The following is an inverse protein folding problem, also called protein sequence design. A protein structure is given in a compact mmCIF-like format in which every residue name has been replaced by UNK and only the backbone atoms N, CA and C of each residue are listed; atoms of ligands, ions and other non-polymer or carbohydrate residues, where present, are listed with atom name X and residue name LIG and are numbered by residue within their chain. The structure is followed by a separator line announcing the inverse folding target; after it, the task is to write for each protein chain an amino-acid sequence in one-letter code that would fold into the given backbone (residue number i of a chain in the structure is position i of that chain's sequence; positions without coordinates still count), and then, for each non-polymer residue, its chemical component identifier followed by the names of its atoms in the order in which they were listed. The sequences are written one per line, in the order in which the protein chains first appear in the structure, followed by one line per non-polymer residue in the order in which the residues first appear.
data_IF_853968975545
#
_entry.id   IF_853968975545
#
_cell.length_a   1.000
_cell.length_b   1.000
_cell.length_c   1.000
_cell.angle_alpha   90.00
_cell.angle_beta   90.00
_cell.angle_gamma   90.00
#
_symmetry.space_group_name_H-M   'P 1'
#
loop_
_entity.id
_entity.type
_entity.pdbx_description
1 polymer ?
#
# COMPACT_ATOMS: atom_id res chain seq x y z
N UNK A 1 -29.82 11.27 -11.13
CA UNK A 1 -28.96 12.41 -11.57
C UNK A 1 -27.94 11.74 -11.10
N UNK A 2 -26.71 11.87 -11.28
CA UNK A 2 -25.40 11.46 -10.93
C UNK A 2 -24.82 12.87 -10.43
N UNK A 3 -23.77 12.71 -9.29
CA UNK A 3 -23.22 13.59 -8.78
C UNK A 3 -21.78 13.76 -7.44
N UNK A 4 -20.85 14.13 -7.78
CA UNK A 4 -20.26 14.28 -6.23
C UNK A 4 -21.07 14.25 -5.04
N UNK A 5 -20.65 13.35 -4.16
CA UNK A 5 -21.05 13.51 -2.48
C UNK A 5 -19.93 13.79 -1.28
N UNK A 6 -19.68 14.91 -1.09
CA UNK A 6 -18.71 15.10 0.50
C UNK A 6 -19.25 14.83 1.51
N UNK A 7 -18.51 13.98 2.52
CA UNK A 7 -19.13 12.90 3.86
C UNK A 7 -17.32 13.67 4.54
N UNK A 8 -17.63 13.96 5.13
CA UNK A 8 -16.68 14.48 6.41
C UNK A 8 -16.89 13.05 7.29
N UNK A 9 -16.03 12.79 7.86
CA UNK A 9 -15.26 11.61 8.95
C UNK A 9 -14.70 11.76 9.73
N UNK A 10 -14.42 12.50 11.07
CA UNK A 10 -13.07 12.88 11.83
C UNK A 10 -12.72 13.99 11.39
N UNK A 11 -12.94 14.87 10.81
CA UNK A 11 -12.29 15.97 10.18
C UNK A 11 -11.30 15.58 8.82
N UNK A 12 -12.07 14.17 8.34
CA UNK A 12 -11.58 13.45 6.79
C UNK A 12 -12.17 14.22 5.51
N UNK A 13 -12.44 15.22 4.69
CA UNK A 13 -13.13 15.14 3.43
C UNK A 13 -13.11 13.59 2.32
N UNK A 14 -14.20 13.11 2.25
CA UNK A 14 -14.41 12.06 1.93
C UNK A 14 -15.53 12.19 0.60
N UNK A 15 -14.85 11.62 -1.16
CA UNK A 15 -16.01 11.81 -2.01
C UNK A 15 -16.27 10.75 -1.96
N UNK A 16 -17.77 10.74 -3.12
CA UNK A 16 -18.15 9.77 -3.38
C UNK A 16 -19.46 10.01 -4.51
N UNK A 17 -18.79 8.88 -5.64
CA UNK A 17 -19.55 9.42 -6.69
C UNK A 17 -21.04 8.33 -6.54
N UNK A 18 -22.22 9.68 -6.02
CA UNK A 18 -23.50 8.59 -6.15
C UNK A 18 -24.35 9.05 -7.16
N UNK A 19 -25.65 8.45 -7.64
CA UNK A 19 -27.02 7.91 -8.45
C UNK A 19 -27.63 8.72 -7.67
N UNK A 20 -28.25 9.54 -7.62
CA UNK A 20 -30.24 9.93 -6.95
C UNK A 20 -30.86 9.40 -7.86
N UNK A 21 -31.92 8.78 -7.47
CA UNK A 21 -32.95 7.77 -8.19
C UNK A 21 -34.57 8.23 -7.24
N UNK A 22 -35.14 8.34 -8.20
CA UNK A 22 -36.55 8.33 -7.05
C UNK A 22 -37.26 7.31 -6.69
N UNK A 23 -37.50 7.00 -5.42
CA UNK A 23 -38.27 6.39 -4.53
C UNK A 23 -39.65 6.25 -4.17
N UNK A 24 -39.96 5.52 -5.19
CA UNK A 24 -41.89 5.67 -5.69
C UNK A 24 -42.80 4.87 -4.59
N UNK A 25 -41.98 4.23 -3.57
CA UNK A 25 -42.83 3.24 -2.19
C UNK A 25 -42.36 4.98 -1.49
N UNK A 26 -41.76 5.49 -1.08
CA UNK A 26 -41.18 6.62 -0.04
C UNK A 26 -41.89 7.48 -0.71
N UNK A 27 -42.14 8.41 -1.86
CA UNK A 27 -42.23 9.44 -2.37
C UNK A 27 -40.79 10.34 -2.04
N UNK A 28 -39.50 9.79 -1.96
CA UNK A 28 -38.13 10.70 -1.91
C UNK A 28 -37.22 10.20 -3.08
N UNK A 29 -36.33 11.16 -2.37
CA UNK A 29 -34.93 10.88 -3.52
C UNK A 29 -34.12 9.86 -2.62
N UNK A 30 -33.70 8.70 -3.12
CA UNK A 30 -32.70 7.94 -2.20
C UNK A 30 -31.68 8.13 -3.38
N UNK A 31 -29.99 7.99 -2.47
CA UNK A 31 -28.87 8.10 -3.16
C UNK A 31 -28.28 6.99 -2.87
N UNK A 32 -27.93 6.60 -3.68
CA UNK A 32 -26.81 5.08 -4.24
C UNK A 32 -25.13 5.42 -4.61
N UNK A 33 -24.23 4.89 -3.67
CA UNK A 33 -23.01 4.90 -4.00
C UNK A 33 -22.84 4.05 -5.48
N UNK A 34 -22.20 4.97 -6.35
CA UNK A 34 -21.72 4.11 -7.25
C UNK A 34 -20.58 4.05 -7.89
N UNK A 35 -19.70 4.83 -6.95
CA UNK A 35 -18.01 4.64 -6.58
C UNK A 35 -17.65 5.37 -5.05
N UNK A 36 -16.70 4.48 -4.47
CA UNK A 36 -16.03 5.58 -3.93
C UNK A 36 -15.10 6.08 -4.26
N UNK A 37 -14.56 7.39 -4.41
CA UNK A 37 -13.46 8.03 -5.02
C UNK A 37 -12.48 8.25 -4.21
N UNK A 38 -12.27 8.48 -2.86
CA UNK A 38 -10.95 8.98 -1.59
C UNK A 38 -11.48 9.77 -1.03
N UNK A 39 -10.18 10.38 -0.78
CA UNK A 39 -9.92 11.73 0.10
C UNK A 39 -9.91 12.96 -1.01
N UNK A 40 -10.73 13.97 -0.53
CA UNK A 40 -10.68 14.93 -1.42
C UNK A 40 -9.47 15.59 -2.16
N UNK A 41 -8.20 15.53 -1.13
CA UNK A 41 -7.35 16.31 -1.97
C UNK A 41 -6.26 15.22 -2.75
N UNK A 42 -7.15 13.85 -2.62
CA UNK A 42 -6.03 12.84 -3.87
C UNK A 42 -7.54 13.07 -5.14
N UNK A 43 -8.68 12.92 -5.21
CA UNK A 43 -9.26 12.45 -6.01
C UNK A 43 -9.39 13.44 -7.55
N UNK A 44 -8.79 12.60 -8.75
CA UNK A 44 -8.77 13.17 -10.02
C UNK A 44 -10.20 12.97 -10.88
N UNK A 45 -9.78 13.47 -11.95
CA UNK A 45 -10.56 12.62 -13.07
C UNK A 45 -10.30 11.54 -13.28
N UNK A 46 -9.45 11.07 -13.11
CA UNK A 46 -9.22 9.71 -14.13
C UNK A 46 -9.62 8.64 -13.15
N UNK A 47 -10.51 9.06 -11.78
CA UNK A 47 -10.88 8.15 -10.31
C UNK A 47 -12.41 8.36 -11.00
N UNK A 48 -13.20 9.00 -11.73
CA UNK A 48 -14.46 8.88 -12.18
C UNK A 48 -14.43 7.91 -13.48
N UNK A 49 -15.63 6.82 -13.57
CA UNK A 49 -15.83 6.13 -14.84
C UNK A 49 -15.92 6.82 -15.84
N UNK A 50 -15.66 6.13 -16.81
CA UNK A 50 -15.30 7.06 -17.97
C UNK A 50 -17.00 7.88 -18.93
N UNK A 51 -17.59 7.22 -18.51
CA UNK A 51 -19.70 7.35 -18.81
C UNK A 51 -19.71 8.92 -17.90
N UNK A 52 -19.07 9.28 -16.66
CA UNK A 52 -19.59 10.48 -16.04
C UNK A 52 -18.10 11.94 -16.06
N UNK A 53 -17.33 11.23 -16.94
CA UNK A 53 -16.28 11.78 -16.72
C UNK A 53 -15.96 13.32 -17.42
N UNK A 54 -16.94 13.75 -18.20
CA UNK A 54 -17.56 14.67 -19.03
C UNK A 54 -18.49 15.71 -18.46
N UNK A 55 -18.96 14.80 -17.69
CA UNK A 55 -20.71 15.84 -17.04
C UNK A 55 -20.09 17.39 -16.49
N UNK A 56 -20.48 17.96 -16.54
CA UNK A 56 -20.42 19.37 -16.48
C UNK A 56 -20.17 19.61 -14.70
N UNK A 57 -21.38 19.08 -14.15
CA UNK A 57 -21.22 18.87 -12.53
C UNK A 57 -20.45 18.53 -11.91
N UNK A 58 -20.38 17.39 -11.95
CA UNK A 58 -18.81 16.54 -11.90
C UNK A 58 -17.20 17.35 -12.00
N UNK A 59 -17.38 18.23 -13.48
CA UNK A 59 -15.94 18.40 -13.79
C UNK A 59 -15.80 20.13 -12.51
N UNK A 60 -16.59 20.80 -12.49
CA UNK A 60 -16.90 22.06 -11.93
C UNK A 60 -16.87 21.48 -10.53
N UNK A 61 -17.28 20.55 -9.91
CA UNK A 61 -17.33 20.04 -8.28
C UNK A 61 -15.85 20.35 -8.32
N UNK A 62 -15.00 18.66 -8.99
CA UNK A 62 -13.80 18.77 -9.01
C UNK A 62 -12.34 20.26 -9.19
N UNK A 63 -12.88 21.19 -10.23
CA UNK A 63 -12.36 22.14 -10.55
C UNK A 63 -12.85 23.18 -9.01
N UNK A 64 -13.72 23.21 -8.45
CA UNK A 64 -13.49 24.39 -7.14
C UNK A 64 -13.12 23.32 -5.90
N UNK A 65 -12.67 21.94 -5.89
CA UNK A 65 -12.09 21.11 -4.82
C UNK A 65 -10.86 20.50 -4.82
N UNK A 66 -10.50 20.42 -6.19
CA UNK A 66 -9.04 20.17 -6.89
C UNK A 66 -8.15 21.39 -6.42
N UNK A 67 -7.08 21.20 -5.68
CA UNK A 67 -6.40 22.71 -5.33
C UNK A 67 -5.23 22.93 -6.55
N UNK A 68 -5.50 24.66 -6.83
CA UNK A 68 -4.91 25.30 -7.97
C UNK A 68 -3.13 25.12 -7.76
N UNK A 69 -2.57 25.00 -6.92
CA UNK A 69 -1.25 24.25 -6.70
C UNK A 69 -0.93 22.87 -7.39
N UNK A 70 -1.70 21.95 -8.49
CA UNK A 70 -1.33 20.50 -8.65
C UNK A 70 0.27 20.24 -9.13
N UNK A 71 0.55 20.88 -10.32
CA UNK A 71 1.50 20.94 -10.24
C UNK A 71 2.70 21.26 -9.82
N UNK A 72 2.63 22.75 -8.89
CA UNK A 72 3.89 22.86 -7.99
C UNK A 72 4.06 21.69 -6.55
N UNK A 73 2.41 20.81 -6.45
CA UNK A 73 3.13 19.52 -5.53
C UNK A 73 3.56 18.70 -6.05
N UNK A 74 2.98 18.32 -7.34
CA UNK A 74 4.10 17.40 -8.42
C UNK A 74 5.20 17.46 -8.70
N UNK A 75 5.88 18.89 -9.13
CA UNK A 75 7.20 19.18 -8.61
C UNK A 75 8.38 18.99 -7.68
N UNK A 76 7.38 19.29 -6.34
CA UNK A 76 7.71 18.88 -4.83
C UNK A 76 8.28 17.72 -4.94
N UNK A 77 6.75 17.41 -5.24
CA UNK A 77 6.99 15.37 -5.23
C UNK A 77 8.69 14.86 -6.32
N UNK A 78 8.50 15.13 -7.08
CA UNK A 78 9.59 14.81 -7.64
C UNK A 78 10.81 15.17 -7.48
N UNK A 79 10.97 16.60 -6.58
CA UNK A 79 11.83 17.07 -6.42
C UNK A 79 12.48 16.47 -4.96
N UNK A 80 11.50 15.72 -4.37
CA UNK A 80 11.51 15.06 -3.13
C UNK A 80 12.15 13.67 -3.50
N UNK A 81 11.33 12.98 -4.63
CA UNK A 81 12.20 11.84 -4.95
C UNK A 81 13.54 12.07 -5.46
N UNK A 82 14.11 12.50 -6.41
CA UNK A 82 14.83 12.60 -6.48
C UNK A 82 16.32 12.72 -5.58
N UNK A 83 15.61 14.02 -4.69
CA UNK A 83 16.82 14.08 -3.39
C UNK A 83 17.21 12.51 -2.32
N UNK A 84 15.89 12.17 -2.62
CA UNK A 84 15.33 10.28 -1.52
C UNK A 84 16.52 9.56 -2.55
N UNK A 85 16.62 9.79 -4.05
CA UNK A 85 17.13 8.52 -4.44
C UNK A 85 18.81 8.90 -4.21
N UNK A 86 18.70 10.48 -4.54
CA UNK A 86 20.37 10.27 -4.46
C UNK A 86 20.84 10.24 -2.66
N UNK A 87 20.28 10.27 -1.80
CA UNK A 87 20.74 10.32 -0.09
C UNK A 87 20.51 8.42 -0.29
N UNK A 88 19.73 7.51 -0.89
CA UNK A 88 19.57 6.28 -0.89
C UNK A 88 20.82 5.71 -1.87
N UNK A 89 21.27 6.14 -2.57
CA UNK A 89 22.23 5.75 -3.37
C UNK A 89 23.43 6.08 -3.08
N UNK A 90 23.46 7.14 -2.42
CA UNK A 90 24.96 7.53 -1.73
C UNK A 90 25.01 6.88 0.11
N UNK A 91 24.02 6.36 0.42
CA UNK A 91 24.23 5.68 1.83
C UNK A 91 23.81 6.76 2.99
N UNK A 92 23.50 7.58 2.41
CA UNK A 92 23.33 8.64 3.52
C UNK A 92 21.66 8.75 4.22
N UNK A 93 21.86 7.93 4.96
CA UNK A 93 20.54 8.00 6.24
C UNK A 93 19.84 9.06 7.06
N UNK A 94 21.04 9.99 7.56
CA UNK A 94 20.77 11.59 7.95
C UNK A 94 19.57 12.67 6.84
N UNK A 95 20.09 12.47 5.80
CA UNK A 95 19.58 13.46 4.08
C UNK A 95 18.20 12.58 4.07
N UNK A 96 17.78 11.25 3.76
CA UNK A 96 16.67 10.19 3.72
C UNK A 96 15.71 10.59 5.09
N UNK A 97 16.04 10.48 6.63
CA UNK A 97 15.65 11.07 7.18
C UNK A 97 14.96 12.42 7.57
N UNK A 98 15.61 13.46 6.57
CA UNK A 98 15.28 14.68 6.85
C UNK A 98 14.43 15.06 5.84
N UNK A 99 13.83 13.88 4.64
CA UNK A 99 13.16 14.32 3.53
C UNK A 99 11.58 13.75 4.61
N UNK A 100 11.77 12.71 4.56
CA UNK A 100 10.91 11.65 5.91
C UNK A 100 10.26 12.80 6.70
N UNK A 101 10.77 13.83 7.38
CA UNK A 101 10.30 14.34 8.83
C UNK A 101 9.98 15.20 7.85
N UNK A 102 10.70 16.07 6.68
CA UNK A 102 9.89 17.05 6.26
C UNK A 102 8.37 16.98 5.67
N UNK A 103 8.69 16.22 4.80
CA UNK A 103 7.64 15.58 3.97
C UNK A 103 6.32 15.09 4.79
N UNK A 104 6.17 14.18 6.40
CA UNK A 104 5.32 14.53 7.27
C UNK A 104 4.87 15.67 8.00
N UNK A 105 5.26 16.76 7.74
CA UNK A 105 4.63 17.82 8.45
C UNK A 105 3.60 18.61 7.66
N UNK A 106 2.93 17.75 6.74
CA UNK A 106 2.21 17.86 6.09
C UNK A 106 1.23 17.02 5.29
N UNK A 107 1.82 15.71 5.06
CA UNK A 107 1.48 14.59 4.99
C UNK A 107 1.21 13.35 5.70
N UNK A 108 0.54 12.75 5.00
CA UNK A 108 0.58 10.82 6.08
C UNK A 108 1.42 10.02 5.75
N UNK A 109 2.23 8.93 6.25
CA UNK A 109 3.15 8.02 6.34
C UNK A 109 2.69 7.23 5.47
N UNK A 110 1.38 6.88 4.83
CA UNK A 110 1.45 5.73 3.51
C UNK A 110 1.38 6.56 2.31
N UNK A 111 1.55 7.95 2.51
CA UNK A 111 1.59 8.94 1.30
C UNK A 111 3.20 9.37 1.12
N UNK A 112 4.05 9.40 2.47
CA UNK A 112 5.22 9.08 2.00
C UNK A 112 5.54 7.82 1.74
N UNK A 113 5.57 6.36 2.05
CA UNK A 113 5.52 5.53 1.47
C UNK A 113 5.28 5.20 -0.56
N UNK A 114 3.92 5.89 -0.29
CA UNK A 114 3.64 5.76 -1.67
C UNK A 114 4.09 6.34 -3.00
N UNK A 115 4.45 7.60 -2.38
CA UNK A 115 5.11 8.61 -3.56
C UNK A 115 6.23 9.10 -3.28
N UNK A 116 6.76 8.51 -2.18
CA UNK A 116 8.59 9.19 -2.47
C UNK A 116 9.23 7.28 -2.03
N UNK A 117 9.08 6.93 -1.32
CA UNK A 117 10.08 5.84 -1.28
C UNK A 117 9.79 4.20 -1.92
N UNK A 118 8.62 3.98 -2.69
CA UNK A 118 8.04 3.03 -3.41
C UNK A 118 8.38 3.43 -4.88
N UNK A 119 8.24 4.92 -5.41
CA UNK A 119 8.64 5.33 -6.62
C UNK A 119 9.99 5.10 -6.94
N UNK A 120 10.65 5.62 -6.13
CA UNK A 120 12.39 5.53 -5.92
C UNK A 120 13.01 4.40 -5.90
N UNK A 121 12.62 3.21 -5.19
CA UNK A 121 12.80 2.07 -4.90
C UNK A 121 13.02 1.42 -5.98
N UNK A 122 11.51 1.14 -6.99
CA UNK A 122 11.05 0.66 -8.23
C UNK A 122 12.13 1.30 -9.40
N UNK A 123 12.79 2.86 -9.30
CA UNK A 123 13.38 3.31 -9.92
C UNK A 123 14.62 2.81 -10.02
N UNK A 124 14.97 2.73 -8.85
CA UNK A 124 16.86 1.99 -8.42
C UNK A 124 16.30 0.65 -8.88
N UNK A 125 15.57 -0.51 -8.81
CA UNK A 125 15.60 -1.35 -9.36
C UNK A 125 15.58 -1.36 -10.74
N UNK A 126 14.25 -0.83 -11.30
CA UNK A 126 14.97 -0.56 -12.78
C UNK A 126 16.26 0.00 -13.36
N UNK A 127 16.39 0.90 -12.85
CA UNK A 127 18.48 1.23 -13.17
C UNK A 127 19.33 0.17 -12.94
N UNK A 128 18.75 -0.98 -11.92
CA UNK A 128 20.10 -1.90 -11.85
C UNK A 128 19.67 -3.01 -12.86
N UNK A 129 18.30 -3.48 -13.14
CA UNK A 129 17.95 -4.41 -13.89
C UNK A 129 18.42 -4.10 -15.23
N UNK A 130 18.50 -3.16 -16.01
CA UNK A 130 18.81 -2.02 -17.15
C UNK A 130 20.75 -1.95 -17.00
N UNK A 131 21.21 -2.42 -15.71
CA UNK A 131 22.47 -2.40 -16.14
C UNK A 131 23.27 -1.00 -15.56
N UNK A 132 22.30 0.29 -15.65
CA UNK A 132 22.41 1.63 -15.43
C UNK A 132 23.41 1.79 -14.24
N UNK A 133 22.76 1.08 -13.03
CA UNK A 133 23.38 0.74 -11.78
C UNK A 133 24.01 -0.07 -11.19
N UNK A 134 25.23 -0.29 -10.36
CA UNK A 134 25.65 -1.53 -10.40
C UNK A 134 25.05 -1.97 -8.85
N UNK A 135 25.27 -3.76 -8.86
CA UNK A 135 24.69 -3.96 -7.97
C UNK A 135 25.31 -3.38 -6.46
N UNK A 136 25.85 -3.17 -6.09
CA UNK A 136 26.81 -2.20 -5.11
C UNK A 136 26.22 -1.30 -4.74
N UNK A 137 25.33 -0.29 -5.75
CA UNK A 137 25.11 0.76 -5.66
C UNK A 137 23.28 0.53 -4.88
N UNK A 138 23.06 -0.67 -5.52
CA UNK A 138 21.46 -1.12 -5.29
C UNK A 138 21.64 -1.82 -4.05
N UNK A 139 22.46 -2.47 -3.60
CA UNK A 139 22.36 -3.07 -1.98
C UNK A 139 22.71 -1.38 -1.07
N UNK A 140 23.66 -0.80 -1.55
CA UNK A 140 23.96 0.48 -0.43
C UNK A 140 22.11 1.41 -0.65
N UNK A 141 21.34 1.31 -1.22
CA UNK A 141 20.31 2.07 -1.67
C UNK A 141 19.11 1.13 -0.71
N UNK A 142 19.00 -0.59 -1.44
CA UNK A 142 18.38 -0.68 -0.26
C UNK A 142 18.69 -1.08 1.32
N UNK A 143 19.98 -1.06 1.35
CA UNK A 143 20.39 -1.10 3.05
C UNK A 143 19.85 0.27 3.57
N UNK A 144 20.14 1.39 3.25
CA UNK A 144 19.44 2.58 3.55
C UNK A 144 18.15 3.04 3.50
N UNK A 145 17.60 2.01 2.68
CA UNK A 145 15.56 1.97 2.70
C UNK A 145 15.24 1.31 3.75
N UNK A 146 15.98 0.08 3.91
CA UNK A 146 16.19 -0.35 5.17
C UNK A 146 15.55 0.00 6.30
N UNK A 147 17.22 0.77 6.62
CA UNK A 147 17.47 1.20 7.99
C UNK A 147 16.74 2.39 8.20
N UNK A 148 15.87 3.29 7.21
CA UNK A 148 14.97 4.42 7.09
C UNK A 148 13.87 3.41 8.03
N UNK A 149 13.19 2.53 7.06
CA UNK A 149 12.21 1.89 7.16
C UNK A 149 12.02 1.43 8.54
N UNK A 150 13.02 1.31 9.19
CA UNK A 150 13.15 0.53 10.75
C UNK A 150 12.97 1.74 11.81
N UNK A 151 13.43 3.17 11.66
CA UNK A 151 13.85 4.19 12.05
C UNK A 151 11.85 4.79 12.53
N UNK A 152 11.67 4.68 10.80
CA UNK A 152 10.04 5.05 11.03
C UNK A 152 8.98 3.79 11.72
N UNK A 153 9.35 2.45 11.51
CA UNK A 153 8.21 1.61 13.05
C UNK A 153 8.68 2.10 14.36
N UNK A 154 10.58 1.90 14.37
CA UNK A 154 10.47 2.75 16.04
C UNK A 154 9.60 3.74 16.10
N UNK A 155 10.11 5.33 15.93
CA UNK A 155 9.28 6.31 15.74
C UNK A 155 7.46 5.89 16.69
N UNK A 156 7.24 5.31 15.70
CA UNK A 156 5.87 5.23 15.53
C UNK A 156 5.16 3.56 15.61
N UNK A 157 6.05 3.02 16.77
CA UNK A 157 4.87 1.63 17.15
C UNK A 157 4.67 1.85 18.15
N UNK A 158 2.99 1.31 18.04
CA UNK A 158 2.19 1.35 19.12
C UNK A 158 1.64 0.29 19.63
N UNK A 159 1.73 0.37 21.33
CA UNK A 159 0.79 -1.19 21.21
C UNK A 159 -0.47 -1.13 20.90
N UNK A 160 -0.79 -2.39 20.16
CA UNK A 160 -1.63 -2.07 19.77
C UNK A 160 -3.07 -3.21 19.34
N UNK A 161 -4.30 -3.38 19.95
CA UNK A 161 -4.97 -4.43 19.69
C UNK A 161 -5.31 -5.06 18.44
N UNK A 162 -5.02 -3.83 17.51
CA UNK A 162 -6.47 -4.36 15.99
C UNK A 162 -6.29 -6.03 15.60
N UNK A 163 -4.99 -6.45 16.02
CA UNK A 163 -4.56 -7.99 15.91
C UNK A 163 -3.09 -8.53 15.86
N UNK A 164 -2.68 -9.58 15.20
CA UNK A 164 -1.84 -10.52 14.58
C UNK A 164 -1.46 -10.56 14.27
N UNK A 165 -0.25 -10.09 12.93
CA UNK A 165 -0.20 -10.51 11.52
C UNK A 165 1.00 -11.18 11.45
N UNK A 166 1.36 -11.62 10.55
CA UNK A 166 2.27 -12.52 10.24
C UNK A 166 2.90 -12.06 8.87
N UNK A 167 4.02 -11.47 8.39
CA UNK A 167 4.10 -11.15 7.16
C UNK A 167 5.72 -11.53 6.95
N UNK A 168 5.79 -12.65 5.28
CA UNK A 168 6.73 -13.54 5.31
C UNK A 168 6.67 -13.04 3.46
N UNK A 169 7.78 -13.74 3.42
CA UNK A 169 8.29 -14.12 1.46
C UNK A 169 8.49 -15.39 1.46
N UNK A 170 8.35 -16.04 0.41
CA UNK A 170 8.67 -17.42 -0.09
C UNK A 170 10.30 -17.65 0.28
N UNK A 171 10.05 -19.14 0.53
CA UNK A 171 11.51 -19.24 0.14
C UNK A 171 12.05 -19.02 -1.01
N UNK A 172 13.58 -18.37 -0.73
CA UNK A 172 14.37 -18.40 -2.06
C UNK A 172 13.84 -16.50 -2.46
N UNK A 173 13.04 -15.82 -1.85
CA UNK A 173 12.69 -14.64 -2.52
C UNK A 173 13.44 -13.74 -0.79
N UNK A 174 14.46 -13.15 -1.65
CA UNK A 174 15.16 -12.10 -1.00
C UNK A 174 14.49 -11.23 -0.36
N UNK A 175 13.88 -10.60 -1.17
CA UNK A 175 13.49 -9.19 -1.36
C UNK A 175 12.36 -9.10 -0.23
N UNK A 176 13.02 -7.85 0.73
CA UNK A 176 11.78 -7.91 1.87
C UNK A 176 11.87 -6.16 2.60
N UNK A 177 12.37 -5.32 1.62
CA UNK A 177 11.58 -4.01 2.23
C UNK A 177 10.45 -4.15 1.91
N UNK A 178 9.79 -4.37 1.04
CA UNK A 178 8.22 -4.28 0.74
C UNK A 178 7.55 -5.09 2.00
N UNK A 179 7.47 -6.03 2.81
CA UNK A 179 7.69 -6.55 4.32
C UNK A 179 7.65 -5.37 4.95
N UNK A 180 8.88 -4.90 5.47
CA UNK A 180 9.47 -3.88 6.33
C UNK A 180 8.78 -2.60 6.33
N UNK A 181 8.39 -2.17 4.96
CA UNK A 181 7.08 -1.38 4.66
C UNK A 181 5.76 -1.44 5.09
N UNK A 182 5.52 -2.64 4.65
CA UNK A 182 3.99 -3.09 5.38
C UNK A 182 3.73 -3.21 7.12
N UNK A 183 4.76 -3.97 7.21
CA UNK A 183 5.17 -3.87 8.31
C UNK A 183 5.50 -2.96 9.34
N UNK A 184 5.82 -1.54 9.23
CA UNK A 184 6.22 -0.14 9.63
C UNK A 184 4.23 0.38 9.32
N UNK A 185 3.94 0.33 8.44
CA UNK A 185 2.49 0.61 8.17
C UNK A 185 1.12 0.09 9.37
N UNK A 186 1.55 -1.24 8.74
CA UNK A 186 0.20 -1.96 9.84
C UNK A 186 1.29 -1.60 11.14
N UNK A 187 1.58 -1.67 12.16
CA UNK A 187 2.49 -1.23 13.35
C UNK A 187 1.71 0.38 13.54
N UNK A 188 2.43 1.15 12.69
CA UNK A 188 1.35 2.66 12.77
C UNK A 188 0.10 2.71 12.97
N UNK A 189 -0.71 1.48 12.18
CA UNK A 189 -2.53 1.32 12.36
C UNK A 189 -2.37 0.25 13.75
N UNK A 190 -1.90 0.04 14.54
CA UNK A 190 -1.96 -0.44 15.64
C UNK A 190 -2.32 -2.24 15.48
N UNK A 191 -1.63 -2.80 14.39
CA UNK A 191 -1.68 -4.21 14.94
C UNK A 191 -0.46 -4.67 15.42
N UNK A 192 -0.21 -5.75 15.89
CA UNK A 192 1.44 -6.58 16.25
C UNK A 192 1.41 -7.20 14.93
N UNK A 193 2.74 -6.65 14.60
CA UNK A 193 3.06 -7.34 13.32
C UNK A 193 4.27 -8.55 13.41
N UNK A 194 4.47 -9.91 12.78
CA UNK A 194 5.79 -10.34 12.95
C UNK A 194 6.48 -10.64 11.45
N UNK A 195 7.17 -10.13 11.46
CA UNK A 195 8.11 -10.09 10.06
C UNK A 195 8.85 -11.40 10.33
N UNK A 196 8.76 -11.57 8.83
CA UNK A 196 9.29 -13.48 9.19
C UNK A 196 10.38 -13.49 8.03
N UNK A 197 10.37 -12.28 7.23
CA UNK A 197 11.15 -12.14 6.05
C UNK A 197 12.32 -11.82 6.11
N UNK A 198 13.41 -11.91 5.10
CA UNK A 198 13.12 -13.11 4.31
C UNK A 198 13.50 -14.43 3.65
N UNK A 199 12.82 -14.92 3.10
CA UNK A 199 12.98 -16.24 2.29
C UNK A 199 12.96 -17.42 3.23
N UNK A 200 11.75 -17.58 4.18
CA UNK A 200 10.94 -18.16 5.13
C UNK A 200 10.55 -19.29 4.67
N UNK A 201 11.06 -20.76 5.31
CA UNK A 201 10.43 -21.79 4.67
C UNK A 201 9.24 -22.07 5.27
N UNK A 202 8.81 -22.77 4.83
CA UNK A 202 7.07 -23.27 4.89
C UNK A 202 6.89 -23.62 6.09
N UNK A 203 7.32 -24.55 6.77
CA UNK A 203 7.21 -25.54 7.73
C UNK A 203 7.70 -24.37 8.95
N UNK A 204 9.02 -23.34 8.78
CA UNK A 204 8.79 -22.60 10.13
C UNK A 204 7.87 -21.25 10.32
N UNK A 205 7.37 -21.06 9.01
CA UNK A 205 5.94 -19.87 8.71
C UNK A 205 4.72 -20.94 9.75
N UNK A 206 4.54 -22.27 9.40
CA UNK A 206 3.24 -23.13 10.21
C UNK A 206 3.99 -22.99 11.64
N UNK A 207 4.81 -23.30 12.13
CA UNK A 207 5.47 -23.62 13.35
C UNK A 207 5.11 -22.12 14.09
N UNK A 208 5.59 -21.40 13.50
CA UNK A 208 5.29 -19.64 14.27
C UNK A 208 3.90 -19.03 14.26
N UNK A 209 3.19 -20.09 13.03
CA UNK A 209 1.44 -19.11 13.16
C UNK A 209 1.38 -19.78 14.06
N UNK A 210 1.22 -21.05 14.54
CA UNK A 210 0.78 -22.03 15.50
C UNK A 210 0.75 -20.97 17.09
N UNK A 211 2.28 -20.92 17.32
CA UNK A 211 2.75 -20.25 18.86
C UNK A 211 2.15 -18.83 18.95
N UNK A 212 1.69 -18.27 17.63
CA UNK A 212 1.25 -16.53 18.09
C UNK A 212 -0.10 -16.54 17.92
N UNK A 213 -0.72 -17.33 17.09
CA UNK A 213 -2.27 -17.89 17.44
C UNK A 213 -2.20 -16.26 16.07
N UNK A 214 -1.70 -16.11 14.91
CA UNK A 214 -2.08 -14.79 13.88
C UNK A 214 -3.52 -15.31 13.48
N UNK A 215 -3.72 -13.80 13.32
CA UNK A 215 -5.05 -13.09 12.61
C UNK A 215 -5.18 -13.22 11.35
N UNK A 216 -4.07 -13.25 10.50
CA UNK A 216 -4.34 -13.17 8.98
C UNK A 216 -2.14 -13.23 8.64
N UNK A 217 -2.13 -13.94 7.67
CA UNK A 217 -0.68 -14.06 7.01
C UNK A 217 -0.67 -13.19 5.54
N UNK A 218 0.56 -12.48 5.13
CA UNK A 218 0.91 -11.35 4.00
C UNK A 218 1.91 -12.13 3.65
N UNK A 219 1.76 -12.32 2.17
CA UNK A 219 3.15 -13.07 1.42
C UNK A 219 3.60 -12.16 0.36
N UNK A 220 4.72 -11.31 0.90
CA UNK A 220 5.16 -10.63 -0.55
C UNK A 220 6.11 -11.22 -1.36
N UNK A 221 5.41 -11.19 -2.77
CA UNK A 221 6.91 -12.02 -3.95
C UNK A 221 7.03 -10.05 -4.74
N UNK A 222 8.02 -10.44 -4.92
CA UNK A 222 8.67 -9.35 -6.07
C UNK A 222 8.69 -9.97 -7.19
N UNK A 223 9.48 -11.37 -7.54
CA UNK A 223 9.80 -11.66 -8.06
C UNK A 223 9.06 -12.51 -8.86
N UNK A 224 8.31 -12.56 -10.29
CA UNK A 224 7.80 -13.69 -10.82
C UNK A 224 8.46 -14.88 -10.66
N UNK A 225 9.68 -15.10 -11.09
CA UNK A 225 10.18 -16.46 -10.16
C UNK A 225 9.85 -17.21 -9.29
N UNK A 226 9.57 -16.08 -8.30
CA UNK A 226 9.10 -16.72 -6.39
C UNK A 226 7.81 -17.25 -6.65
N UNK A 227 6.91 -16.70 -7.75
CA UNK A 227 5.32 -17.02 -7.40
C UNK A 227 4.88 -18.52 -7.35
N UNK A 228 5.59 -19.21 -8.00
CA UNK A 228 5.43 -20.81 -7.58
C UNK A 228 5.84 -20.91 -6.06
N UNK A 229 6.95 -20.80 -5.91
CA UNK A 229 7.55 -20.80 -3.98
C UNK A 229 6.07 -20.29 -3.29
N UNK A 230 5.75 -19.10 -3.59
CA UNK A 230 4.54 -18.44 -3.03
C UNK A 230 2.94 -19.20 -3.15
N UNK A 231 3.07 -20.01 -4.31
CA UNK A 231 1.97 -20.65 -3.96
C UNK A 231 2.40 -22.18 -2.97
N UNK A 232 2.66 -22.42 -3.14
CA UNK A 232 3.12 -23.72 -2.26
C UNK A 232 3.31 -23.49 -1.17
N UNK A 233 3.68 -21.91 -0.28
CA UNK A 233 3.59 -21.56 1.10
C UNK A 233 2.05 -21.39 1.26
N UNK A 234 0.75 -20.59 0.27
CA UNK A 234 0.14 -20.11 0.66
C UNK A 234 -0.96 -21.60 0.51
N UNK A 235 -0.57 -23.09 -0.32
CA UNK A 235 -1.42 -24.02 0.16
C UNK A 235 -1.04 -24.90 1.22
N UNK A 236 0.12 -25.01 1.76
CA UNK A 236 0.38 -25.27 3.13
C UNK A 236 -0.07 -24.80 4.40
N UNK A 237 -0.40 -23.33 4.01
CA UNK A 237 -0.84 -22.39 5.25
C UNK A 237 -2.66 -22.59 5.06
N UNK A 238 -2.85 -22.76 3.66
CA UNK A 238 -4.34 -23.51 3.75
C UNK A 238 -5.01 -24.42 4.18
N UNK A 239 -4.10 -25.21 3.93
CA UNK A 239 -3.82 -26.91 4.71
C UNK A 239 -3.72 -27.03 6.10
N UNK A 240 -2.98 -26.44 7.01
CA UNK A 240 -2.86 -26.08 8.40
C UNK A 240 -4.18 -25.20 8.93
N UNK A 241 -4.78 -23.87 8.59
CA UNK A 241 -5.55 -23.69 9.00
C UNK A 241 -6.42 -22.95 7.59
N UNK A 242 -7.72 -23.57 7.52
CA UNK A 242 -8.87 -23.63 6.37
C UNK A 242 -9.10 -22.30 6.70
N UNK A 243 -9.53 -21.49 7.81
CA UNK A 243 -10.31 -20.04 7.99
C UNK A 243 -8.98 -19.01 7.71
N UNK A 244 -7.91 -19.41 8.19
CA UNK A 244 -6.95 -18.02 8.04
C UNK A 244 -7.46 -16.86 6.75
N UNK A 245 -7.18 -15.88 7.10
CA UNK A 245 -7.12 -14.73 6.01
C UNK A 245 -5.47 -15.00 5.49
N UNK A 246 -5.29 -15.21 3.98
CA UNK A 246 -4.13 -14.69 3.31
C UNK A 246 -4.23 -14.21 2.63
N UNK A 247 -2.88 -12.70 2.70
CA UNK A 247 -3.14 -11.74 1.36
C UNK A 247 -1.82 -12.26 0.47
N UNK A 248 -1.61 -12.29 -0.63
CA UNK A 248 -0.68 -12.11 -1.81
C UNK A 248 -0.82 -10.95 -2.17
N UNK A 249 1.04 -10.15 -2.57
CA UNK A 249 1.02 -9.31 -3.05
C UNK A 249 2.48 -9.03 -3.17
N UNK A 250 2.86 -7.65 -3.83
CA UNK A 250 4.38 -6.96 -4.05
C UNK A 250 4.35 -6.66 -5.73
N UNK A 251 5.42 -6.47 -5.92
CA UNK A 251 5.88 -6.36 -7.34
C UNK A 251 5.52 -7.16 -8.64
N UNK A 252 5.25 -8.84 -8.24
CA UNK A 252 5.11 -9.49 -9.01
C UNK A 252 3.94 -9.59 -9.61
N UNK A 253 2.65 -8.69 -8.89
CA UNK A 253 1.17 -8.64 -9.50
C UNK A 253 0.86 -7.15 -9.76
N UNK A 254 1.95 -6.33 -10.10
CA UNK A 254 1.58 -4.90 -10.75
C UNK A 254 1.27 -5.14 -12.20
N UNK A 255 1.92 -6.10 -12.89
CA UNK A 255 1.96 -6.02 -14.17
C UNK A 255 1.06 -6.81 -14.79
N UNK A 256 -0.57 -6.77 -14.19
CA UNK A 256 -1.75 -8.24 -14.81
C UNK A 256 -1.29 -9.78 -14.50
N UNK A 257 -0.24 -10.03 -13.61
CA UNK A 257 -0.30 -11.30 -13.74
C UNK A 257 -1.48 -11.86 -13.31
N UNK A 258 -1.90 -13.44 -14.33
CA UNK A 258 -2.85 -14.02 -13.91
C UNK A 258 -2.61 -15.37 -13.10
N UNK A 259 -1.75 -14.95 -12.12
CA UNK A 259 -1.27 -15.92 -11.28
C UNK A 259 -2.46 -16.08 -9.90
N UNK A 260 -2.45 -17.50 -9.93
CA UNK A 260 -3.82 -18.03 -9.33
C UNK A 260 -3.82 -18.66 -7.98
N UNK A 261 -3.85 -17.80 -6.74
CA UNK A 261 -3.59 -17.95 -5.18
C UNK A 261 -4.88 -18.88 -4.62
N UNK A 262 -5.11 -19.29 -3.68
CA UNK A 262 -6.04 -19.85 -2.82
C UNK A 262 -5.90 -18.77 -1.28
N UNK A 263 -5.60 -17.37 -2.22
CA UNK A 263 -5.73 -16.22 -1.34
C UNK A 263 -6.14 -15.36 -1.85
N UNK A 264 -6.29 -13.71 -1.06
CA UNK A 264 -6.65 -12.50 -1.62
C UNK A 264 -5.34 -11.78 -2.48
N UNK A 265 -5.44 -11.60 -3.34
CA UNK A 265 -4.55 -10.76 -4.36
C UNK A 265 -4.58 -9.71 -3.75
N UNK A 266 -3.42 -9.10 -3.47
CA UNK A 266 -3.76 -7.04 -3.57
C UNK A 266 -2.63 -7.02 -5.05
N UNK A 267 -3.58 -5.74 -5.47
CA UNK A 267 -2.70 -5.75 -6.98
C UNK A 267 -2.38 -4.13 -6.67
N UNK A 268 -1.80 -3.79 -7.38
CA UNK A 268 -1.10 -2.09 -7.57
C UNK A 268 -2.32 -1.39 -7.52
N UNK A 269 -3.77 -1.37 -8.16
CA UNK A 269 -4.78 -1.00 -7.36
C UNK A 269 -5.41 -0.51 -6.15
N UNK A 270 -4.57 -1.41 -5.14
CA UNK A 270 -5.07 -1.58 -3.50
C UNK A 270 -3.88 -0.35 -2.85
N UNK A 271 -4.18 0.45 -2.65
CA UNK A 271 -3.21 1.21 -2.32
C UNK A 271 -3.18 0.64 -0.49
N UNK A 272 -2.29 0.78 0.39
CA UNK A 272 -1.64 0.53 1.76
C UNK A 272 -2.43 0.94 2.90
N UNK A 273 -3.59 2.21 2.40
CA UNK A 273 -4.48 2.41 3.06
C UNK A 273 -5.92 0.96 3.18
N UNK A 274 -5.81 0.44 1.76
CA UNK A 274 -7.01 -0.66 2.22
C UNK A 274 -6.53 -1.99 3.27
N UNK A 275 -4.96 -2.36 3.11
CA UNK A 275 -4.86 -3.21 4.39
C UNK A 275 -5.29 -3.36 5.48
N UNK A 276 -5.87 -2.12 6.16
CA UNK A 276 -6.46 -2.32 7.89
C UNK A 276 -7.84 -3.02 7.32
N UNK A 277 -8.42 -2.45 6.92
CA UNK A 277 -9.84 -2.96 6.23
C UNK A 277 -10.37 -3.85 5.67
N UNK A 278 -9.57 -4.58 5.08
CA UNK A 278 -9.20 -5.65 4.81
C UNK A 278 -9.12 -6.86 5.81
N UNK A 279 -8.07 -7.05 6.62
CA UNK A 279 -7.95 -7.34 7.75
C UNK A 279 -8.78 -7.50 8.73
N UNK A 280 -9.22 -6.14 9.08
CA UNK A 280 -10.68 -5.81 9.80
C UNK A 280 -11.67 -6.84 9.38
N UNK A 281 -12.10 -6.63 8.05
CA UNK A 281 -13.41 -7.41 7.65
C UNK A 281 -13.33 -8.98 7.56
N UNK A 282 -12.10 -9.36 7.81
CA UNK A 282 -11.63 -11.19 7.88
C UNK A 282 -11.59 -11.49 9.09
N UNK A 283 -12.21 -10.62 10.02
CA UNK A 283 -12.27 -10.90 11.38
C UNK A 283 -13.91 -11.43 11.52
N UNK A 284 -14.77 -11.27 11.05
CA UNK A 284 -16.01 -11.06 11.24
C UNK A 284 -16.75 -12.58 10.05
#
# INVERSE_FOLDING_TARGET
MVYIRKKNVKNVDYLYLVKSTWDKLHKTSRQETIKYLGVIHNVTQDDIPAEYRHDPKIQAFLLQNTPKDREKREKIIEKLQLQTFTFLTEGDLQGAKKVYAGFLNSNSLDQFFEKILNPVMEKIGEMWSNGILSVATEHVASNVAHSLVKVILEERKHKGTNGKIIITTPVGEEHSLGCSVVESYLANRGFTTFNLSPSTPAESVLNFMKSVSADGVIISITLPDSIPAGQRLTKKIREFNKKIPIFVGGQAFTDGSKAKFDATIIDSNQSLVQLPKILKKSKK
#
